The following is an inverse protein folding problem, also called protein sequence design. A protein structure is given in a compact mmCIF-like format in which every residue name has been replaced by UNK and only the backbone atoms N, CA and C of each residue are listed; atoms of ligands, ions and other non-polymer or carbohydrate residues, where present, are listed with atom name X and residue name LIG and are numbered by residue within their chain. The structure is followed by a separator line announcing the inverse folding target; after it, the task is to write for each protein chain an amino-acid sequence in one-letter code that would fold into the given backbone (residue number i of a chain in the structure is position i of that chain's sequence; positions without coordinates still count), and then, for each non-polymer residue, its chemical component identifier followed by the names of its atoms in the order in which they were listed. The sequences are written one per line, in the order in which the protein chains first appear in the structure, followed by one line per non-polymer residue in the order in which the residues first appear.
data_IF_188236894074
#
_entry.id   IF_188236894074
#
_cell.length_a   1.000
_cell.length_b   1.000
_cell.length_c   1.000
_cell.angle_alpha   90.00
_cell.angle_beta   90.00
_cell.angle_gamma   90.00
#
_symmetry.space_group_name_H-M   'P 1'
#
loop_
_entity.id
_entity.type
_entity.pdbx_description
1 polymer ?
#
# COMPACT_ATOMS: atom_id res chain seq x y z
N UNK A 1 -12.28 -7.27 -7.67
CA UNK A 1 -10.93 -7.40 -9.09
C UNK A 1 -11.29 -5.65 -8.99
N UNK A 2 -12.73 -5.14 -9.40
CA UNK A 2 -13.07 -3.31 -9.86
C UNK A 2 -13.12 -2.68 -8.66
N UNK A 3 -12.71 -3.00 -7.32
CA UNK A 3 -12.77 -1.65 -6.57
C UNK A 3 -11.22 -0.66 -6.95
N UNK A 4 -9.70 -1.52 -7.00
CA UNK A 4 -8.77 -0.46 -7.39
C UNK A 4 -9.06 -0.16 -8.79
N UNK A 5 -9.53 -0.09 -9.68
CA UNK A 5 -10.03 0.11 -11.30
C UNK A 5 -11.19 0.81 -11.61
N UNK A 6 -11.84 1.70 -10.68
CA UNK A 6 -13.15 2.15 -11.24
C UNK A 6 -12.69 2.97 -12.79
N UNK A 7 -14.01 2.93 -13.49
CA UNK A 7 -14.33 3.43 -14.50
C UNK A 7 -14.02 4.89 -14.67
N UNK A 8 -14.02 5.57 -13.51
CA UNK A 8 -15.06 6.93 -13.43
C UNK A 8 -14.45 7.75 -12.21
N UNK A 9 -14.65 8.69 -11.72
CA UNK A 9 -14.27 9.24 -10.83
C UNK A 9 -15.47 9.05 -9.37
N UNK A 10 -16.58 9.35 -10.15
CA UNK A 10 -17.77 9.38 -9.30
C UNK A 10 -18.53 8.05 -9.18
N UNK A 11 -17.69 6.87 -9.43
CA UNK A 11 -17.63 5.42 -9.23
C UNK A 11 -16.76 5.18 -7.57
N UNK A 12 -16.41 6.48 -7.35
CA UNK A 12 -15.19 6.32 -6.08
C UNK A 12 -15.47 7.20 -4.75
N UNK A 13 -16.46 6.09 -3.76
CA UNK A 13 -16.55 7.09 -2.65
C UNK A 13 -15.72 6.72 -1.98
N UNK A 14 -15.05 7.68 -1.61
CA UNK A 14 -13.14 8.11 -1.11
C UNK A 14 -13.71 8.13 0.31
N UNK A 15 -14.57 8.58 0.85
CA UNK A 15 -15.40 8.27 2.57
C UNK A 15 -14.97 7.03 3.25
N UNK A 16 -15.11 6.30 2.75
CA UNK A 16 -15.55 5.08 3.41
C UNK A 16 -14.62 4.02 2.81
N UNK A 17 -13.56 2.90 3.50
CA UNK A 17 -12.77 1.68 2.80
C UNK A 17 -14.05 1.10 2.26
N UNK A 18 -13.43 0.28 1.66
CA UNK A 18 -14.50 -0.94 0.93
C UNK A 18 -15.13 -1.85 1.83
N UNK A 19 -16.07 -2.41 1.31
CA UNK A 19 -16.52 -3.68 2.20
C UNK A 19 -15.53 -4.94 2.89
N UNK A 20 -15.24 -5.67 1.83
CA UNK A 20 -14.10 -6.58 2.19
C UNK A 20 -12.97 -5.82 3.45
N UNK A 21 -12.47 -4.55 2.96
CA UNK A 21 -11.45 -3.70 4.27
C UNK A 21 -12.12 -3.79 5.33
N UNK A 22 -13.64 -3.24 5.37
CA UNK A 22 -14.28 -3.01 7.08
C UNK A 22 -14.82 -4.20 7.41
N UNK A 23 -14.91 -5.50 6.74
CA UNK A 23 -15.53 -6.69 7.23
C UNK A 23 -13.93 -7.86 7.09
N UNK A 24 -12.73 -7.71 6.75
CA UNK A 24 -11.90 -8.18 6.98
C UNK A 24 -11.26 -7.47 8.69
N UNK A 25 -11.22 -6.20 9.06
CA UNK A 25 -11.01 -5.83 10.10
C UNK A 25 -11.90 -6.27 11.47
N UNK A 26 -13.39 -6.08 11.11
CA UNK A 26 -14.15 -6.57 12.38
C UNK A 26 -14.22 -7.70 12.35
N UNK A 27 -13.86 -8.78 11.27
CA UNK A 27 -13.54 -10.45 11.80
C UNK A 27 -12.79 -10.32 12.00
N UNK A 28 -11.22 -9.90 12.44
CA UNK A 28 -10.08 -9.98 12.70
C UNK A 28 -9.97 -9.49 14.38
N UNK A 29 -11.26 -8.49 14.49
CA UNK A 29 -11.33 -7.61 15.80
C UNK A 29 -12.18 -8.62 16.40
N UNK A 30 -12.74 -9.11 16.02
CA UNK A 30 -14.02 -10.05 16.89
C UNK A 30 -12.65 -11.89 17.34
N UNK A 31 -12.30 -12.01 16.61
CA UNK A 31 -11.20 -13.15 17.31
C UNK A 31 -10.08 -12.67 18.33
N UNK A 32 -9.38 -11.12 18.02
CA UNK A 32 -8.71 -10.56 19.30
C UNK A 32 -9.16 -10.35 20.35
N UNK A 33 -10.58 -9.56 20.17
CA UNK A 33 -11.55 -9.71 21.49
C UNK A 33 -11.69 -10.76 22.08
N UNK A 34 -11.97 -12.07 21.63
CA UNK A 34 -12.39 -13.13 22.04
C UNK A 34 -10.92 -14.05 22.64
N UNK A 35 -9.68 -14.11 22.21
CA UNK A 35 -8.26 -14.60 22.56
C UNK A 35 -7.94 -13.54 23.98
N UNK A 36 -8.41 -12.48 23.71
CA UNK A 36 -8.06 -11.47 24.99
C UNK A 36 -8.70 -11.14 26.32
N UNK A 37 -10.00 -12.39 25.91
CA UNK A 37 -10.30 -12.81 27.31
C UNK A 37 -10.26 -13.96 27.58
N UNK A 38 -9.42 -14.82 27.16
CA UNK A 38 -9.30 -16.10 27.84
C UNK A 38 -7.68 -16.55 27.93
N UNK A 39 -6.67 -15.48 26.96
CA UNK A 39 -5.06 -15.90 27.00
C UNK A 39 -4.37 -14.56 28.18
N UNK A 40 -3.33 -15.04 28.70
CA UNK A 40 -2.58 -13.85 28.94
C UNK A 40 -1.97 -13.15 28.26
N UNK A 41 -1.42 -11.81 29.17
CA UNK A 41 -0.43 -10.97 27.98
C UNK A 41 0.46 -11.06 27.25
N UNK A 42 1.36 -12.06 27.44
CA UNK A 42 2.44 -12.71 26.91
C UNK A 42 1.46 -13.68 25.17
N UNK A 43 0.83 -14.23 25.79
CA UNK A 43 0.31 -14.55 24.68
C UNK A 43 -0.33 -13.91 23.25
N UNK A 44 -0.70 -13.32 24.34
CA UNK A 44 -1.92 -12.29 23.58
C UNK A 44 -1.03 -11.43 22.43
N UNK A 45 0.26 -11.42 23.07
CA UNK A 45 1.22 -10.50 22.23
C UNK A 45 1.20 -11.05 21.27
N UNK A 46 2.39 -12.06 21.50
CA UNK A 46 2.52 -13.23 20.28
C UNK A 46 1.40 -13.33 19.39
N UNK A 47 0.54 -13.32 19.72
CA UNK A 47 -0.57 -13.64 18.49
C UNK A 47 -0.98 -12.65 17.70
N UNK A 48 -0.96 -10.98 18.45
CA UNK A 48 -1.37 -10.23 17.62
C UNK A 48 -0.29 -9.84 16.44
N UNK A 49 1.61 -10.18 17.31
CA UNK A 49 2.71 -9.96 16.13
C UNK A 49 2.18 -11.10 14.88
N UNK A 50 2.00 -12.26 15.14
CA UNK A 50 1.99 -13.41 13.98
C UNK A 50 0.72 -12.71 13.05
N UNK A 51 -0.52 -12.85 13.66
CA UNK A 51 -1.54 -11.95 12.78
C UNK A 51 -1.34 -10.61 12.10
N UNK A 52 -1.01 -9.67 12.94
CA UNK A 52 -0.23 -8.54 12.16
C UNK A 52 0.67 -8.87 10.36
N UNK A 53 1.66 -9.75 10.69
CA UNK A 53 3.13 -10.01 9.91
C UNK A 53 2.21 -10.67 8.64
N UNK A 54 1.14 -11.45 9.39
CA UNK A 54 0.25 -12.16 8.20
C UNK A 54 -0.46 -11.49 7.26
N UNK A 55 -1.24 -10.25 8.00
CA UNK A 55 -1.90 -9.91 7.52
C UNK A 55 -1.08 -8.71 6.53
N UNK A 56 0.10 -8.10 6.76
CA UNK A 56 1.21 -7.25 6.11
C UNK A 56 1.33 -7.48 4.90
N UNK A 57 2.51 -9.19 4.62
CA UNK A 57 2.57 -10.13 3.81
C UNK A 57 1.31 -10.22 2.87
N UNK A 58 0.05 -10.48 3.20
CA UNK A 58 -0.97 -10.86 2.40
C UNK A 58 -1.48 -9.36 1.33
N UNK A 59 -1.71 -8.17 2.79
CA UNK A 59 -1.99 -6.87 1.95
C UNK A 59 -1.26 -6.67 0.49
N UNK A 60 0.45 -6.73 0.52
CA UNK A 60 1.64 -6.17 0.19
C UNK A 60 1.55 -7.34 -1.39
N UNK A 61 0.94 -8.64 -0.60
CA UNK A 61 0.52 -9.26 -1.98
C UNK A 61 -0.22 -8.86 -2.94
N UNK A 62 -1.13 -8.70 -2.23
CA UNK A 62 -2.69 -8.26 -3.23
C UNK A 62 -2.51 -7.22 -3.80
N UNK A 63 -1.75 -6.06 -3.03
CA UNK A 63 -1.69 -4.51 -3.74
C UNK A 63 -1.12 -4.64 -5.38
N UNK A 64 0.11 -5.85 -5.08
CA UNK A 64 1.36 -6.14 -6.19
C UNK A 64 0.32 -6.80 -7.15
N UNK A 65 -0.84 -7.55 -7.53
CA UNK A 65 -1.11 -7.77 -7.84
C UNK A 65 -2.70 -7.27 -9.21
N UNK A 66 -3.14 -6.51 -8.16
CA UNK A 66 -4.24 -5.28 -9.02
C UNK A 66 -3.83 -5.21 -9.79
N UNK A 67 -4.50 -4.51 -10.71
CA UNK A 67 -4.02 -3.09 -11.79
C UNK A 67 -4.71 -1.89 -10.90
N UNK A 68 -4.06 -0.91 -10.48
CA UNK A 68 -4.32 0.16 -9.75
C UNK A 68 -4.47 1.77 -10.21
N UNK A 69 -5.71 2.38 -10.80
CA UNK A 69 -6.38 3.25 -11.34
C UNK A 69 -5.85 4.36 -10.53
N UNK A 70 -5.19 5.86 -10.89
CA UNK A 70 -5.73 6.98 -9.97
C UNK A 70 -6.59 7.23 -9.03
N UNK A 71 -7.93 6.64 -9.19
CA UNK A 71 -8.84 6.94 -8.68
C UNK A 71 -9.12 5.59 -7.30
N UNK A 72 -8.25 4.63 -7.94
CA UNK A 72 -8.16 3.35 -7.36
C UNK A 72 -7.54 3.52 -6.02
N UNK A 73 -6.66 4.43 -6.66
CA UNK A 73 -4.95 4.74 -5.67
C UNK A 73 -5.75 4.88 -4.53
N UNK A 74 -6.64 6.10 -4.24
CA UNK A 74 -7.77 7.16 -3.67
C UNK A 74 -8.20 6.10 -2.68
N UNK A 75 -8.78 5.10 -2.97
CA UNK A 75 -9.80 3.69 -2.22
C UNK A 75 -8.46 2.97 -1.89
N UNK A 76 -7.23 2.63 -2.33
CA UNK A 76 -6.69 2.14 -1.87
C UNK A 76 -5.47 2.63 -0.44
N UNK A 77 -5.86 4.25 -0.72
CA UNK A 77 -5.21 5.11 0.64
C UNK A 77 -6.29 4.86 1.75
N UNK A 78 -7.79 4.46 1.30
CA UNK A 78 -8.33 4.91 2.45
C UNK A 78 -8.56 3.05 2.98
N UNK A 79 -8.66 2.33 2.50
CA UNK A 79 -8.11 0.91 2.88
C UNK A 79 -7.08 0.66 3.73
N UNK A 80 -5.94 1.19 3.35
CA UNK A 80 -4.53 1.37 4.18
C UNK A 80 -4.96 2.26 5.43
N UNK A 81 -5.57 2.94 5.49
CA UNK A 81 -5.62 3.72 6.69
C UNK A 81 -6.44 2.94 7.30
N UNK A 82 -7.39 2.26 6.91
CA UNK A 82 -8.23 1.36 7.83
C UNK A 82 -7.49 0.44 8.93
N UNK A 83 -6.67 -0.13 7.64
CA UNK A 83 -5.98 -1.38 8.47
C UNK A 83 -5.21 -0.54 9.66
N UNK A 84 -4.45 0.49 8.89
CA UNK A 84 -3.39 0.93 9.78
C UNK A 84 -4.13 1.02 11.00
N UNK A 85 -5.13 1.67 10.90
CA UNK A 85 -5.79 1.99 12.21
C UNK A 85 -6.17 0.60 13.49
N UNK A 86 -6.62 -0.09 12.56
CA UNK A 86 -7.14 -1.59 13.59
C UNK A 86 -5.57 -1.91 13.59
N UNK A 87 -4.63 -1.69 13.17
CA UNK A 87 -3.34 -2.32 14.08
C UNK A 87 -2.76 -1.42 15.06
N UNK A 88 -3.18 -0.34 15.05
CA UNK A 88 -2.59 0.79 16.48
C UNK A 88 -3.32 0.17 17.51
N UNK A 89 -4.63 -0.27 17.75
CA UNK A 89 -5.60 -1.37 18.64
C UNK A 89 -4.10 -2.24 18.97
N UNK A 90 -3.69 -3.04 18.50
CA UNK A 90 -3.05 -4.03 19.33
C UNK A 90 -1.84 -3.97 19.97
N UNK A 91 -1.18 -2.20 19.93
CA UNK A 91 -0.52 -1.78 20.50
C UNK A 91 0.80 -2.30 20.28
N UNK A 92 1.15 -3.09 19.14
CA UNK A 92 2.49 -3.42 18.64
C UNK A 92 3.13 -2.48 17.75
N UNK A 93 4.65 -2.09 18.36
CA UNK A 93 5.23 -0.57 17.53
C UNK A 93 6.09 -1.25 16.31
N UNK A 94 6.77 -2.82 16.34
CA UNK A 94 6.75 -3.00 14.98
C UNK A 94 5.56 -3.30 14.00
N UNK A 95 4.38 -3.90 14.43
CA UNK A 95 3.33 -3.72 13.33
C UNK A 95 2.45 -2.44 12.78
N UNK A 96 2.89 -1.07 13.86
CA UNK A 96 2.84 0.25 13.43
C UNK A 96 3.52 0.81 12.43
N UNK A 97 4.50 0.07 12.95
CA UNK A 97 5.90 0.94 11.93
C UNK A 97 5.87 0.33 10.36
N UNK A 98 5.31 -0.96 10.24
CA UNK A 98 5.06 -1.91 8.71
C UNK A 98 3.90 -1.25 8.17
N UNK A 99 2.93 -1.20 9.53
CA UNK A 99 1.69 -0.63 8.27
C UNK A 99 1.86 0.56 7.73
N UNK A 100 2.39 1.32 8.97
CA UNK A 100 3.22 2.91 8.12
C UNK A 100 3.50 3.40 7.22
N UNK A 101 4.44 2.39 7.06
CA UNK A 101 5.25 2.19 5.92
C UNK A 101 4.44 1.99 4.30
N UNK A 102 3.64 0.69 4.58
CA UNK A 102 2.29 0.25 3.56
C UNK A 102 1.47 1.05 3.31
N UNK A 103 1.03 2.33 4.69
CA UNK A 103 0.50 3.55 4.34
C UNK A 103 1.01 4.47 2.90
N UNK A 104 2.30 4.83 3.09
CA UNK A 104 3.13 5.76 2.57
C UNK A 104 3.24 5.03 1.24
N UNK A 105 3.38 3.89 0.91
CA UNK A 105 3.30 3.20 -0.39
C UNK A 105 1.88 3.02 -1.48
N UNK A 106 0.84 3.69 -0.97
CA UNK A 106 -0.21 3.99 -1.07
C UNK A 106 -0.25 5.13 -2.24
N UNK A 107 1.04 6.14 -1.87
CA UNK A 107 1.18 7.40 -2.78
C UNK A 107 1.28 7.50 -3.61
N UNK A 108 2.13 5.87 -4.26
CA UNK A 108 2.59 5.81 -5.53
C UNK A 108 1.38 5.20 -6.58
N UNK A 109 0.52 5.20 -5.72
CA UNK A 109 -0.48 5.37 -6.89
C UNK A 109 -1.78 6.31 -7.38
N UNK A 110 -1.52 7.56 -6.51
CA UNK A 110 -1.48 9.08 -7.10
C UNK A 110 -0.99 9.70 -7.34
N UNK A 111 0.39 9.54 -7.49
CA UNK A 111 1.68 10.28 -7.77
C UNK A 111 1.49 10.28 -9.23
N UNK A 112 1.54 11.64 -10.05
CA UNK A 112 1.43 11.71 -11.38
C UNK A 112 2.80 11.74 -12.08
N UNK A 113 3.49 12.47 -11.58
CA UNK A 113 5.03 13.17 -11.55
C UNK A 113 5.82 12.02 -11.75
N UNK A 114 6.88 11.51 -12.56
CA UNK A 114 7.74 10.56 -12.62
C UNK A 114 8.74 11.05 -11.66
N UNK A 115 9.20 12.36 -11.95
CA UNK A 115 10.39 13.00 -10.51
C UNK A 115 10.13 12.65 -9.31
N UNK A 116 8.55 13.04 -8.64
CA UNK A 116 8.34 12.75 -7.30
C UNK A 116 8.24 11.24 -6.83
N UNK A 117 7.86 10.42 -8.17
CA UNK A 117 7.47 8.93 -7.45
C UNK A 117 9.01 8.59 -7.67
N UNK A 118 10.03 8.87 -8.37
CA UNK A 118 11.60 8.61 -8.25
C UNK A 118 12.38 8.60 -6.66
N UNK A 119 11.65 10.07 -6.19
CA UNK A 119 12.13 10.85 -4.54
C UNK A 119 11.48 9.29 -3.83
N UNK A 120 10.38 8.99 -3.97
CA UNK A 120 9.28 8.59 -3.27
C UNK A 120 9.59 7.27 -2.93
N UNK A 121 10.04 6.48 -4.32
CA UNK A 121 10.93 5.43 -4.38
C UNK A 121 12.64 4.99 -3.59
N UNK A 122 13.47 6.45 -3.81
CA UNK A 122 14.53 6.74 -3.11
C UNK A 122 14.91 6.84 -2.09
N UNK A 123 13.32 7.61 -1.35
CA UNK A 123 13.18 8.23 0.14
C UNK A 123 13.16 7.17 1.15
N UNK A 124 14.31 6.15 1.58
CA UNK A 124 14.40 5.21 2.70
C UNK A 124 14.00 5.51 4.08
N UNK A 125 13.87 7.31 3.98
CA UNK A 125 13.29 7.47 5.55
C UNK A 125 11.80 7.90 5.64
N UNK A 126 11.33 7.69 4.22
CA UNK A 126 9.88 7.59 4.20
C UNK A 126 9.44 5.80 4.57
N UNK A 127 10.07 4.87 4.06
CA UNK A 127 9.46 3.63 4.70
C UNK A 127 10.10 3.46 6.43
N UNK A 128 10.78 4.40 6.89
CA UNK A 128 11.33 3.93 7.99
C UNK A 128 12.48 2.88 8.28
N UNK A 129 13.11 3.00 6.56
CA UNK A 129 13.86 1.83 6.33
C UNK A 129 13.32 0.02 6.25
N UNK A 130 12.29 -0.06 6.47
CA UNK A 130 11.27 -0.86 6.73
C UNK A 130 10.93 -1.86 4.87
N UNK A 131 11.00 -0.54 4.07
CA UNK A 131 11.08 -1.56 2.99
C UNK A 131 12.26 -0.77 1.76
N UNK A 132 12.54 -1.29 1.72
CA UNK A 132 13.77 -1.32 -0.01
C UNK A 132 13.36 -0.35 -1.19
N UNK A 133 13.94 0.12 -1.80
CA UNK A 133 13.18 1.06 -2.90
C UNK A 133 12.95 -0.23 -4.24
N UNK A 134 13.42 -1.39 -4.48
CA UNK A 134 13.10 -2.35 -5.62
C UNK A 134 11.84 -2.64 -4.73
N UNK A 135 11.60 -2.93 -3.17
CA UNK A 135 9.99 -3.30 -3.35
C UNK A 135 9.00 -2.03 -3.72
N UNK A 136 9.35 -0.93 -3.57
CA UNK A 136 8.60 0.39 -3.60
C UNK A 136 8.46 0.24 -4.86
N UNK A 137 9.70 0.17 -6.06
CA UNK A 137 9.04 -0.26 -7.52
C UNK A 137 8.26 -1.70 -8.08
N UNK A 138 8.34 -2.21 -7.27
CA UNK A 138 7.22 -3.41 -7.45
C UNK A 138 5.54 -3.42 -7.43
N UNK A 139 5.59 -2.19 -6.13
CA UNK A 139 3.79 -1.88 -6.19
C UNK A 139 3.81 -0.59 -7.15
N UNK A 140 4.77 0.29 -7.17
CA UNK A 140 4.66 0.88 -8.53
C UNK A 140 4.12 0.03 -10.24
N UNK A 141 4.45 -1.01 -9.99
CA UNK A 141 4.30 -2.09 -11.46
C UNK A 141 2.72 -2.21 -11.32
N UNK A 142 1.91 -1.67 -10.41
CA UNK A 142 0.36 -2.46 -10.02
C UNK A 142 -0.23 -1.09 -10.92
N UNK A 143 0.28 -0.23 -10.94
CA UNK A 143 -0.60 1.03 -11.88
C UNK A 143 -0.67 0.94 -13.40
N UNK A 144 -2.23 1.15 -13.34
CA UNK A 144 -2.62 0.70 -14.88
C UNK A 144 -1.73 1.42 -16.00
N UNK A 145 -1.02 2.75 -15.53
CA UNK A 145 -0.29 3.16 -16.61
C UNK A 145 0.98 3.06 -16.42
N UNK A 146 1.59 1.51 -15.59
CA UNK A 146 2.76 1.77 -15.39
C UNK A 146 3.84 1.90 -16.46
N UNK A 147 3.40 0.88 -17.86
CA UNK A 147 4.20 0.87 -18.85
C UNK A 147 4.42 2.22 -19.48
N UNK A 148 3.83 3.31 -19.34
CA UNK A 148 4.12 4.66 -19.78
C UNK A 148 4.74 5.68 -19.19
N UNK A 149 4.87 5.23 -17.88
CA UNK A 149 6.06 6.24 -17.43
C UNK A 149 6.99 4.99 -16.40
N UNK A 150 7.25 3.95 -17.03
CA UNK A 150 8.16 3.48 -16.47
C UNK A 150 9.53 3.81 -16.71
N UNK A 151 9.94 4.08 -18.32
CA UNK A 151 11.21 4.83 -18.82
C UNK A 151 11.15 5.75 -18.37
N UNK A 152 10.31 6.97 -18.19
CA UNK A 152 10.40 8.25 -17.12
C UNK A 152 11.00 8.20 -15.53
N UNK A 153 10.50 7.70 -15.16
CA UNK A 153 10.70 6.76 -13.48
C UNK A 153 11.87 6.36 -13.51
N UNK A 154 12.78 5.22 -14.25
CA UNK A 154 13.73 4.71 -14.69
C UNK A 154 14.88 5.79 -14.78
N UNK A 155 14.62 7.22 -15.81
CA UNK A 155 15.84 7.64 -15.91
C UNK A 155 15.54 8.85 -15.20
N UNK A 156 14.41 9.12 -14.29
CA UNK A 156 14.88 9.78 -13.44
C UNK A 156 15.75 9.17 -11.94
N UNK A 157 15.37 7.65 -11.72
CA UNK A 157 15.97 6.79 -10.57
C UNK A 157 17.55 6.78 -10.92
N UNK A 158 17.70 6.32 -12.24
CA UNK A 158 19.08 6.13 -12.41
C UNK A 158 19.79 7.17 -13.21
N UNK A 159 19.43 8.51 -13.53
CA UNK A 159 20.30 9.64 -14.41
C UNK A 159 20.58 9.16 -15.52
N UNK A 160 19.52 8.47 -16.15
CA UNK A 160 19.75 8.12 -17.57
C UNK A 160 18.82 9.01 -18.63
N UNK A 161 19.74 9.21 -19.43
CA UNK A 161 18.93 10.51 -20.03
C UNK A 161 17.80 9.81 -21.34
N UNK A 162 16.34 9.82 -21.38
CA UNK A 162 15.43 9.48 -22.01
C UNK A 162 16.05 10.39 -23.56
N UNK A 163 16.44 8.97 -24.52
CA UNK A 163 16.47 9.92 -25.70
C UNK A 163 14.70 10.11 -26.18
N UNK A 164 14.31 11.26 -26.41
CA UNK A 164 13.17 11.85 -27.10
C UNK A 164 13.24 10.89 -28.68
N UNK A 165 12.78 9.57 -28.96
CA UNK A 165 12.33 9.38 -30.04
C UNK A 165 12.37 10.69 -30.86
N UNK A 166 13.08 10.25 -31.92
CA UNK A 166 12.50 11.11 -33.32
C UNK A 166 11.35 10.42 -34.02
N UNK A 167 10.51 11.62 -33.82
CA UNK A 167 9.07 11.55 -34.82
C UNK A 167 9.64 10.87 -36.00
N UNK A 168 9.75 10.42 -36.55
CA UNK A 168 10.01 9.79 -38.16
C UNK A 168 8.61 10.20 -39.02
N UNK A 169 8.85 11.38 -39.48
CA UNK A 169 7.96 12.04 -40.57
C UNK A 169 7.91 10.97 -41.82
#
# INVERSE_FOLDING_TARGET
PRDFYPETEAAVDVSQPTAACMECCATMQTYCDLLAACADKALLDVFYQEIGFRLYSILCKHLKRQIISTYGGVRAISDLNHYYHFIETMKQPSLTTLFGALKRVATLFIVDEPKELAKLIQDTTLSSGTMRPEEMYEFLRARCDFKTIESKVDAEMYGIKVREDCVIT
#
